data_IF_503633989804
#
_entry.id   IF_503633989804
#
_cell.length_a   1.000
_cell.length_b   1.000
_cell.length_c   1.000
_cell.angle_alpha   90.00
_cell.angle_beta   90.00
_cell.angle_gamma   90.00
#
_symmetry.space_group_name_H-M   'P 1'
#
loop_
_entity.id
_entity.type
_entity.pdbx_description
1 polymer ?
#
# COMPACT_ATOMS: atom_id res chain seq x y z
N UNK A 1 6.58 21.71 21.97
CA UNK A 1 6.24 20.75 21.59
C UNK A 1 6.93 19.93 21.21
N UNK A 2 6.64 18.62 22.55
CA UNK A 2 6.76 17.39 22.40
C UNK A 2 6.86 16.75 20.71
N UNK A 3 8.51 16.50 20.11
CA UNK A 3 8.88 15.78 19.21
C UNK A 3 8.03 14.28 19.24
N UNK A 4 6.70 14.30 18.93
CA UNK A 4 6.68 12.86 18.05
C UNK A 4 7.78 11.69 17.98
N UNK A 5 7.93 11.35 18.81
CA UNK A 5 8.98 9.71 18.41
C UNK A 5 8.01 8.85 18.10
N UNK A 6 8.38 8.84 16.16
CA UNK A 6 7.71 7.65 15.48
C UNK A 6 8.46 6.64 16.14
N UNK A 7 8.03 5.79 16.43
CA UNK A 7 8.02 4.78 17.04
C UNK A 7 9.31 3.46 15.97
N UNK A 8 9.87 3.31 16.46
CA UNK A 8 10.83 2.28 14.94
C UNK A 8 10.06 1.04 14.29
N UNK A 9 8.55 1.33 14.19
CA UNK A 9 7.74 0.45 13.62
C UNK A 9 7.70 0.43 12.36
N UNK A 10 7.76 -0.29 11.48
CA UNK A 10 7.85 -0.76 9.97
C UNK A 10 6.06 -0.08 9.82
N UNK A 11 5.40 1.39 8.76
CA UNK A 11 4.75 1.74 8.89
C UNK A 11 4.18 2.14 7.48
N UNK A 12 5.55 2.16 6.51
CA UNK A 12 5.13 2.33 5.30
C UNK A 12 4.99 1.53 4.60
N UNK A 13 3.78 1.49 3.74
CA UNK A 13 2.78 0.59 2.78
C UNK A 13 3.75 1.04 1.52
N UNK A 14 4.73 0.47 0.73
CA UNK A 14 5.36 1.18 -0.52
C UNK A 14 4.46 1.01 -1.86
N UNK A 15 4.25 1.65 -3.04
CA UNK A 15 3.49 1.24 -3.85
C UNK A 15 5.03 1.44 -5.27
N UNK A 16 4.63 0.84 -6.28
CA UNK A 16 5.79 0.38 -7.39
C UNK A 16 5.54 1.91 -7.70
N UNK A 17 6.79 2.16 -8.82
CA UNK A 17 6.61 3.42 -9.75
C UNK A 17 5.99 2.79 -10.35
N UNK A 18 4.57 3.51 -11.52
CA UNK A 18 4.12 2.90 -13.24
C UNK A 18 4.86 2.58 -13.78
N UNK A 19 6.14 2.44 -13.94
CA UNK A 19 7.16 2.28 -15.23
C UNK A 19 8.48 1.84 -14.02
N UNK A 20 9.33 0.59 -14.36
CA UNK A 20 10.71 0.33 -14.45
C UNK A 20 11.79 0.11 -15.06
N UNK A 21 11.80 1.24 -14.00
CA UNK A 21 13.51 1.21 -14.52
C UNK A 21 14.62 0.41 -14.86
N UNK A 22 15.87 0.70 -15.32
CA UNK A 22 16.90 -0.60 -15.12
C UNK A 22 17.37 0.07 -13.66
N UNK A 23 17.37 0.79 -12.84
CA UNK A 23 17.83 1.41 -11.69
C UNK A 23 17.07 0.97 -10.73
N UNK A 24 15.69 0.71 -10.93
CA UNK A 24 14.45 0.09 -10.26
C UNK A 24 15.04 -0.54 -9.06
N UNK A 25 15.64 -1.47 -9.21
CA UNK A 25 15.58 -2.96 -8.95
C UNK A 25 17.16 -2.49 -7.06
N UNK A 26 17.65 -1.76 -7.82
CA UNK A 26 18.81 -1.35 -6.82
C UNK A 26 18.11 0.04 -5.81
N UNK A 27 17.92 0.61 -6.07
CA UNK A 27 16.31 1.53 -5.49
C UNK A 27 15.73 1.05 -4.46
N UNK A 28 14.64 0.01 -5.01
CA UNK A 28 14.07 -0.79 -4.01
C UNK A 28 15.05 -1.98 -3.49
N UNK A 29 15.49 -2.25 -3.16
CA UNK A 29 16.89 -2.71 -1.97
C UNK A 29 17.32 -1.41 -1.18
N UNK A 30 17.62 -0.47 -1.77
CA UNK A 30 17.95 0.73 -0.92
C UNK A 30 17.05 1.42 0.28
N UNK A 31 15.63 1.41 -0.55
CA UNK A 31 14.52 1.96 0.38
C UNK A 31 13.83 0.94 1.26
N UNK A 32 14.21 -0.73 0.76
CA UNK A 32 13.72 -1.85 1.66
C UNK A 32 14.65 -2.01 2.86
N UNK A 33 16.00 -1.50 2.95
CA UNK A 33 16.90 -1.54 3.82
C UNK A 33 16.74 -0.45 4.56
N UNK A 34 15.87 0.48 4.64
CA UNK A 34 15.32 1.49 6.19
C UNK A 34 14.70 0.74 7.03
N UNK A 35 14.66 -0.35 6.96
CA UNK A 35 13.36 -1.06 8.22
C UNK A 35 12.05 -0.43 8.48
N UNK A 36 11.53 0.64 7.18
CA UNK A 36 10.44 1.62 7.63
C UNK A 36 9.59 0.82 6.66
N UNK A 37 9.46 -0.34 5.92
CA UNK A 37 8.94 -0.87 4.98
C UNK A 37 8.09 -1.83 5.08
N UNK A 38 6.64 -2.06 5.69
CA UNK A 38 6.15 -3.36 5.82
C UNK A 38 5.46 -3.98 4.57
N UNK A 39 5.15 -3.76 3.67
CA UNK A 39 4.28 -3.95 2.64
C UNK A 39 4.66 -3.34 1.27
N UNK A 40 5.33 -4.25 0.27
CA UNK A 40 4.88 -3.63 -0.93
C UNK A 40 4.56 -4.07 -2.42
N UNK A 41 3.77 -2.98 -2.58
CA UNK A 41 2.43 -3.23 -3.17
C UNK A 41 3.49 -3.15 -5.15
N UNK A 42 3.12 -4.16 -5.66
CA UNK A 42 3.32 -3.83 -7.27
C UNK A 42 2.28 -4.01 -7.78
N UNK A 43 2.52 -2.66 -8.45
CA UNK A 43 0.88 -2.08 -9.75
C UNK A 43 1.24 -1.73 -10.38
N UNK A 44 1.59 -2.84 -11.96
CA UNK A 44 1.95 -2.22 -13.19
C UNK A 44 0.77 -2.44 -13.72
N UNK A 45 -0.07 -1.18 -14.35
CA UNK A 45 -1.48 -1.09 -15.03
C UNK A 45 -1.39 -1.45 -16.54
N UNK A 46 0.01 -1.15 -17.15
CA UNK A 46 0.17 -0.71 -18.48
C UNK A 46 1.18 -2.15 -18.96
N UNK A 47 1.59 -2.71 -18.02
CA UNK A 47 2.03 -3.89 -18.40
C UNK A 47 1.35 -5.59 -18.35
N UNK A 48 1.69 -6.02 -19.43
CA UNK A 48 1.40 -7.90 -19.82
C UNK A 48 1.21 -8.49 -18.93
N UNK A 49 0.64 -9.35 -18.96
CA UNK A 49 0.66 -10.43 -17.54
C UNK A 49 1.93 -11.44 -17.35
N UNK A 50 2.44 -11.24 -18.75
CA UNK A 50 4.02 -12.28 -18.89
C UNK A 50 5.07 -11.32 -17.75
N UNK A 51 4.88 -9.90 -18.39
CA UNK A 51 6.23 -8.72 -17.80
C UNK A 51 5.62 -8.84 -16.22
N UNK A 52 4.24 -8.86 -15.63
CA UNK A 52 4.14 -8.82 -14.65
C UNK A 52 4.56 -10.11 -13.52
N UNK A 53 4.40 -10.84 -14.36
CA UNK A 53 5.03 -12.33 -13.58
C UNK A 53 6.22 -12.08 -13.32
N UNK A 54 7.08 -11.49 -14.32
CA UNK A 54 8.44 -11.68 -14.32
C UNK A 54 9.58 -10.74 -13.74
N UNK A 55 8.53 -9.70 -13.38
CA UNK A 55 8.81 -8.83 -12.47
C UNK A 55 8.75 -9.18 -11.25
N UNK A 56 7.41 -9.10 -10.81
CA UNK A 56 6.65 -9.96 -9.66
C UNK A 56 8.03 -10.86 -8.76
N UNK A 57 8.06 -12.02 -9.88
CA UNK A 57 9.09 -12.98 -8.89
C UNK A 57 10.28 -12.78 -8.65
N UNK A 58 11.04 -11.85 -9.53
CA UNK A 58 12.82 -10.69 -9.04
C UNK A 58 12.12 -9.99 -8.05
N UNK A 59 10.90 -9.62 -7.50
CA UNK A 59 10.73 -8.28 -6.40
C UNK A 59 10.23 -9.38 -5.43
N UNK A 60 9.70 -10.38 -5.23
CA UNK A 60 9.11 -11.65 -4.45
C UNK A 60 10.56 -11.65 -3.55
N UNK A 61 11.63 -12.13 -4.30
CA UNK A 61 13.01 -12.52 -3.97
C UNK A 61 13.82 -11.62 -2.86
N UNK A 62 13.16 -10.03 -3.63
CA UNK A 62 13.95 -9.08 -3.25
C UNK A 62 13.34 -8.61 -1.46
N UNK A 63 11.88 -8.52 -1.66
CA UNK A 63 11.12 -8.82 -0.39
C UNK A 63 11.21 -9.58 0.85
N UNK A 64 11.41 -10.85 0.72
CA UNK A 64 11.63 -11.81 1.10
C UNK A 64 13.00 -11.58 1.75
N UNK A 65 14.32 -11.06 1.00
CA UNK A 65 15.09 -10.66 1.84
C UNK A 65 15.15 -9.71 2.95
N UNK A 66 14.29 -8.98 2.91
CA UNK A 66 14.47 -7.68 3.64
C UNK A 66 13.22 -7.99 4.67
N UNK A 67 12.32 -9.35 4.57
CA UNK A 67 10.91 -9.39 5.55
C UNK A 67 10.00 -8.52 5.22
N UNK A 68 9.50 -7.86 3.86
CA UNK A 68 8.68 -7.20 3.70
C UNK A 68 7.84 -8.10 2.66
N UNK A 69 5.98 -7.93 2.97
CA UNK A 69 5.08 -8.27 2.15
C UNK A 69 4.85 -8.14 0.53
N UNK A 70 5.06 -9.14 0.05
CA UNK A 70 4.70 -8.30 -1.33
C UNK A 70 3.09 -8.63 -1.50
N UNK A 71 2.64 -7.30 -2.17
CA UNK A 71 1.08 -7.65 -2.53
C UNK A 71 1.08 -7.43 -4.24
N UNK A 72 0.21 -7.82 -4.72
CA UNK A 72 -0.09 -7.44 -5.93
C UNK A 72 -1.62 -6.99 -5.93
N UNK A 73 -1.33 -5.97 -7.05
CA UNK A 73 -2.55 -5.08 -7.22
C UNK A 73 -2.97 -5.44 -8.42
N UNK A 74 -4.79 -5.58 -7.67
CA UNK A 74 -6.08 -5.92 -8.94
C UNK A 74 -5.82 -7.61 -9.03
N UNK A 75 -4.85 -8.39 -8.98
CA UNK A 75 -4.48 -9.62 -9.75
C UNK A 75 -4.34 -10.65 -8.72
N UNK A 76 -5.53 -11.79 -7.94
CA UNK A 76 -5.58 -12.57 -7.19
C UNK A 76 -4.88 -14.05 -7.79
N UNK A 77 -5.30 -13.59 -9.08
CA UNK A 77 -4.38 -15.46 -9.91
C UNK A 77 -2.75 -15.04 -10.01
N UNK A 78 -2.52 -13.47 -9.88
CA UNK A 78 -1.09 -13.67 -10.40
C UNK A 78 -0.82 -13.48 -8.65
N UNK A 79 -0.84 -12.98 -8.20
CA UNK A 79 -0.44 -13.46 -6.62
C UNK A 79 -0.64 -14.78 -6.33
N UNK A 80 -1.43 -15.62 -6.57
CA UNK A 80 -1.31 -17.44 -6.06
C UNK A 80 -0.16 -17.33 -7.03
N UNK A 81 0.08 -17.20 -8.61
CA UNK A 81 1.13 -17.66 -9.52
C UNK A 81 2.69 -17.89 -8.87
N UNK A 82 2.74 -16.35 -8.93
CA UNK A 82 4.48 -15.83 -8.37
C UNK A 82 4.50 -16.06 -6.50
N UNK A 83 3.37 -17.19 -5.43
CA UNK A 83 3.45 -16.76 -4.79
C UNK A 83 3.50 -15.88 -3.85
N UNK A 84 2.89 -14.59 -4.02
CA UNK A 84 3.09 -13.53 -3.22
C UNK A 84 2.29 -13.62 -2.23
N UNK A 85 2.44 -12.57 -0.99
CA UNK A 85 1.80 -12.48 0.45
C UNK A 85 0.29 -11.95 0.31
N UNK A 86 -0.24 -11.66 -0.41
CA UNK A 86 -1.21 -11.10 -0.60
C UNK A 86 -1.50 -10.32 -1.97
N UNK A 87 -3.01 -9.67 -1.93
CA UNK A 87 -3.63 -8.90 -3.54
C UNK A 87 -4.35 -7.90 -2.31
N UNK A 88 -4.33 -6.69 -3.74
CA UNK A 88 -4.87 -5.49 -3.00
C UNK A 88 -5.92 -4.83 -4.33
N UNK A 89 -7.29 -4.82 -3.74
CA UNK A 89 -8.36 -4.86 -4.80
C UNK A 89 -9.28 -3.45 -4.64
N UNK A 90 -9.45 -2.74 -5.97
CA UNK A 90 -10.53 -2.10 -5.91
C UNK A 90 -11.59 -2.05 -5.84
N UNK A 91 -12.47 -1.23 -5.87
CA UNK A 91 -14.59 -1.13 -6.01
C UNK A 91 -14.79 -2.11 -7.44
N UNK A 92 -13.66 -1.75 -8.31
CA UNK A 92 -14.44 -3.11 -9.73
C UNK A 92 -13.01 -3.81 -9.73
N UNK A 93 -12.98 -4.14 -9.29
CA UNK A 93 -11.54 -5.74 -9.16
C UNK A 93 -12.27 -6.65 -8.73
N UNK A 94 -12.43 -7.99 -8.54
CA UNK A 94 -12.73 -9.30 -8.20
C UNK A 94 -13.15 -8.77 -6.62
N UNK A 95 -14.74 -9.25 -6.31
CA UNK A 95 -15.11 -9.54 -4.79
C UNK A 95 -14.28 -10.20 -4.04
N UNK A 96 -14.12 -9.44 -2.85
CA UNK A 96 -13.21 -9.99 -1.46
C UNK A 96 -13.24 -11.82 -1.65
N UNK A 97 -14.91 -11.90 -1.83
CA UNK A 97 -14.90 -13.42 -1.15
C UNK A 97 -14.54 -14.43 -2.86
N UNK A 98 -14.84 -14.17 -3.97
CA UNK A 98 -13.96 -14.79 -4.58
C UNK A 98 -12.28 -14.80 -4.74
N UNK A 99 -11.70 -13.72 -4.30
CA UNK A 99 -10.18 -13.69 -4.13
C UNK A 99 -10.17 -14.52 -2.75
N UNK A 100 -10.70 -14.84 -2.15
CA UNK A 100 -10.68 -15.28 -0.90
C UNK A 100 -10.84 -17.17 -1.52
N UNK A 101 -11.44 -17.37 -2.72
CA UNK A 101 -11.29 -18.40 -2.73
C UNK A 101 -9.93 -19.18 -3.49
N UNK A 102 -9.40 -18.13 -3.97
CA UNK A 102 -7.93 -18.48 -4.45
C UNK A 102 -6.99 -17.99 -4.32
N UNK A 103 -6.96 -16.89 -2.85
CA UNK A 103 -5.34 -16.42 -1.97
C UNK A 103 -5.58 -17.49 -0.87
N UNK A 104 -7.09 -17.93 -0.24
CA UNK A 104 -7.13 -18.82 1.10
C UNK A 104 -6.89 -18.13 2.10
N UNK A 105 -5.90 -18.46 2.91
CA UNK A 105 -5.01 -17.62 4.03
C UNK A 105 -4.37 -16.56 4.12
N UNK A 106 -4.28 -16.07 2.45
CA UNK A 106 -3.48 -14.78 2.04
C UNK A 106 -4.00 -13.71 2.20
N UNK A 107 -3.45 -12.47 2.26
CA UNK A 107 -3.48 -10.96 2.85
C UNK A 107 -4.67 -10.74 1.74
N UNK A 108 -5.68 -10.00 1.64
CA UNK A 108 -6.68 -9.21 0.57
C UNK A 108 -6.95 -8.20 1.60
N UNK A 109 -6.55 -6.82 0.75
CA UNK A 109 -6.58 -5.16 1.30
C UNK A 109 -7.62 -5.00 0.15
N UNK A 110 -8.55 -3.95 0.23
CA UNK A 110 -9.01 -3.13 -0.10
C UNK A 110 -9.12 -1.52 -0.71
N UNK A 111 -9.39 -1.15 -1.07
CA UNK A 111 -10.02 0.51 -1.31
C UNK A 111 -10.88 0.68 -0.88
N UNK A 112 -11.11 1.27 0.33
CA UNK A 112 -12.49 2.29 0.41
C UNK A 112 -12.67 3.45 0.61
N UNK A 113 -12.33 4.04 -0.17
CA UNK A 113 -12.33 5.66 -0.79
C UNK A 113 -12.54 6.63 0.97
N UNK A 114 -13.49 7.41 0.83
CA UNK A 114 -14.18 7.80 1.33
C UNK A 114 -15.68 7.61 2.09
N UNK A 115 -15.33 6.23 2.49
CA UNK A 115 -16.93 5.70 2.33
C UNK A 115 -16.79 4.96 3.59
N UNK A 116 -17.82 5.02 4.75
CA UNK A 116 -17.55 4.75 5.67
C UNK A 116 -18.32 2.99 5.66
N UNK A 117 -19.32 3.30 4.23
CA UNK A 117 -20.27 2.46 3.59
C UNK A 117 -19.27 1.21 3.24
N UNK A 118 -18.41 1.70 2.14
CA UNK A 118 -17.39 0.70 1.97
C UNK A 118 -16.36 0.52 3.11
N UNK A 119 -16.06 0.88 4.11
CA UNK A 119 -14.93 0.17 5.44
C UNK A 119 -16.24 -1.26 6.10
N UNK A 120 -17.52 -0.50 5.92
CA UNK A 120 -18.41 -1.95 6.90
C UNK A 120 -18.48 -2.91 5.77
N UNK A 121 -18.63 -2.68 4.50
CA UNK A 121 -18.71 -4.25 3.46
C UNK A 121 -17.34 -4.77 3.64
N UNK A 122 -15.87 -3.98 3.59
CA UNK A 122 -14.88 -4.43 3.39
C UNK A 122 -14.42 -5.11 5.05
N UNK A 123 -15.02 -5.31 6.21
CA UNK A 123 -15.12 -5.99 7.42
C UNK A 123 -15.92 -7.04 7.41
N UNK A 124 -17.91 -6.22 6.97
CA UNK A 124 -17.97 -8.22 6.90
C UNK A 124 -17.63 -9.29 5.43
N UNK A 125 -17.13 -8.80 4.52
CA UNK A 125 -16.67 -9.54 4.05
C UNK A 125 -15.21 -10.52 4.07
N UNK A 126 -14.41 -9.91 4.74
CA UNK A 126 -13.28 -10.33 5.66
C UNK A 126 -12.32 -10.00 4.57
N UNK A 127 -11.57 -8.94 4.57
CA UNK A 127 -10.32 -7.96 4.32
C UNK A 127 -9.36 -8.20 5.17
N UNK A 128 -8.44 -8.29 5.15
CA UNK A 128 -7.29 -8.01 5.76
C UNK A 128 -6.69 -6.83 6.41
N UNK A 129 -7.05 -5.88 5.23
CA UNK A 129 -6.77 -4.67 5.74
C UNK A 129 -7.69 -3.62 4.90
N UNK A 130 -8.38 -2.37 4.84
CA UNK A 130 -8.81 -1.77 4.47
C UNK A 130 -7.87 -0.32 4.16
N UNK A 131 -8.08 0.21 2.84
CA UNK A 131 -7.22 1.49 2.08
C UNK A 131 -8.15 2.66 2.19
N UNK A 132 -7.79 3.90 2.97
CA UNK A 132 -8.64 5.24 3.24
C UNK A 132 -7.68 5.95 2.44
N UNK A 133 -8.54 6.85 1.51
CA UNK A 133 -7.99 8.14 0.57
C UNK A 133 -9.08 8.18 -0.23
N UNK A 134 -8.73 9.20 -1.11
CA UNK A 134 -6.88 10.31 -1.07
C UNK A 134 -7.13 11.14 -0.21
N UNK A 135 -6.17 11.42 0.55
CA UNK A 135 -5.90 12.38 1.55
C UNK A 135 -5.44 13.93 0.67
N UNK A 136 -4.85 13.44 -0.51
CA UNK A 136 -4.13 14.87 -1.07
C UNK A 136 -4.48 14.37 -2.72
N UNK A 137 -4.15 15.55 -3.25
CA UNK A 137 -4.35 15.44 -4.68
C UNK A 137 -2.90 14.61 -5.22
N UNK A 138 -2.82 14.43 -6.27
CA UNK A 138 -1.86 12.80 -7.04
C UNK A 138 -1.34 12.89 -8.36
N UNK A 139 -0.33 13.08 -8.18
CA UNK A 139 0.34 12.49 -10.15
C UNK A 139 0.03 11.24 -10.59
N UNK A 140 -0.18 10.24 -9.59
CA UNK A 140 -0.17 9.19 -9.91
C UNK A 140 -1.51 8.57 -10.65
N UNK A 141 -2.33 9.05 -9.62
CA UNK A 141 -3.83 9.01 -10.22
C UNK A 141 -4.91 10.12 -10.46
N UNK A 142 -5.33 10.40 -11.15
CA UNK A 142 -6.86 11.07 -10.94
C UNK A 142 -7.18 11.20 -9.62
N UNK A 143 -7.81 12.18 -8.68
CA UNK A 143 -8.77 11.50 -7.61
C UNK A 143 -10.02 12.59 -7.43
N UNK A 144 -10.75 11.55 -7.62
CA UNK A 144 -12.30 11.63 -7.49
C UNK A 144 -12.99 11.94 -6.17
N UNK A 145 -12.13 11.60 -4.86
CA UNK A 145 -12.62 11.75 -3.88
C UNK A 145 -11.22 11.97 -2.47
N UNK A 146 -11.75 13.33 -2.02
CA UNK A 146 -10.80 13.60 -0.94
C UNK A 146 -11.51 13.00 0.23
N UNK A 147 -10.73 12.12 1.48
CA UNK A 147 -11.08 11.91 2.40
C UNK A 147 -10.44 13.01 3.58
N UNK A 148 -11.52 13.18 4.33
CA UNK A 148 -11.23 14.14 5.76
C UNK A 148 -10.59 13.05 6.81
N UNK A 149 -9.59 13.35 7.55
CA UNK A 149 -8.84 12.75 8.27
C UNK A 149 -9.96 12.57 9.38
N UNK A 150 -10.63 12.65 9.84
CA UNK A 150 -11.55 12.10 11.03
C UNK A 150 -12.65 10.79 10.58
N UNK A 151 -12.20 10.55 8.98
CA UNK A 151 -12.74 9.13 8.92
C UNK A 151 -11.62 8.20 8.99
N UNK A 152 -10.41 8.41 9.45
CA UNK A 152 -9.25 7.58 10.23
C UNK A 152 -9.54 6.86 11.70
N UNK A 153 -9.88 8.24 12.28
CA UNK A 153 -10.22 8.26 13.52
C UNK A 153 -11.69 7.23 13.43
N UNK A 154 -12.29 7.42 12.79
CA UNK A 154 -13.91 6.51 13.19
C UNK A 154 -13.82 5.47 12.17
N UNK A 155 -12.52 5.08 11.52
CA UNK A 155 -12.34 3.65 11.17
C UNK A 155 -11.67 2.81 12.55
N UNK A 156 -10.70 3.65 12.98
CA UNK A 156 -10.10 2.82 13.78
C UNK A 156 -10.79 2.68 15.34
N UNK A 157 -11.99 3.16 15.48
CA UNK A 157 -13.01 3.10 16.51
C UNK A 157 -13.85 1.68 16.08
N UNK A 158 -14.15 1.66 14.41
CA UNK A 158 -15.10 1.02 14.02
C UNK A 158 -14.78 -0.45 13.71
N UNK A 159 -13.27 -0.80 13.94
CA UNK A 159 -12.90 -2.15 13.11
C UNK A 159 -11.54 -2.17 14.03
N UNK A 160 -11.04 -3.32 13.86
CA UNK A 160 -9.37 -3.90 14.43
C UNK A 160 -9.07 -3.96 13.26
N UNK A 161 -9.56 -3.89 11.94
CA UNK A 161 -8.66 -4.23 10.78
C UNK A 161 -7.28 -2.87 10.50
N UNK A 162 -6.16 -3.32 10.21
CA UNK A 162 -5.22 -2.06 10.41
C UNK A 162 -5.93 -1.64 9.12
N UNK A 163 -5.68 -0.07 9.26
CA UNK A 163 -5.81 1.15 8.28
C UNK A 163 -4.50 1.62 7.59
N UNK A 164 -4.62 1.91 6.37
CA UNK A 164 -3.90 2.07 5.46
C UNK A 164 -4.44 3.58 4.60
N UNK A 165 -3.65 4.81 5.01
CA UNK A 165 -4.12 5.69 4.32
C UNK A 165 -3.47 6.35 3.22
N UNK A 166 -3.86 6.50 2.18
CA UNK A 166 -3.38 6.81 1.11
C UNK A 166 -3.84 8.01 -0.16
N UNK A 167 -2.87 8.11 -0.95
CA UNK A 167 -3.78 9.70 -2.14
C UNK A 167 -2.64 11.05 -1.77
N UNK A 168 -1.44 10.87 -2.38
CA UNK A 168 -0.35 11.87 -2.56
C UNK A 168 0.10 12.16 -0.91
N UNK A 169 0.75 11.34 -0.47
CA UNK A 169 1.31 11.20 0.85
C UNK A 169 2.80 11.52 0.81
N UNK A 170 3.10 12.62 1.05
CA UNK A 170 4.69 13.11 1.18
C UNK A 170 5.69 13.09 1.85
N UNK A 171 6.57 13.40 2.36
CA UNK A 171 7.34 13.94 3.70
C UNK A 171 6.67 15.60 4.58
N UNK A 172 6.36 15.99 3.56
CA UNK A 172 5.80 17.15 3.96
C UNK A 172 3.99 17.36 4.57
N UNK A 173 3.47 16.87 4.10
CA UNK A 173 2.50 16.01 4.66
C UNK A 173 1.55 15.14 5.58
N UNK A 174 2.38 13.97 5.56
CA UNK A 174 1.91 13.04 6.77
C UNK A 174 1.79 13.14 7.94
N UNK A 175 2.78 13.64 8.61
CA UNK A 175 3.03 14.34 9.81
C UNK A 175 1.10 14.13 10.47
N UNK A 176 0.82 15.02 9.70
CA UNK A 176 -1.02 15.85 10.04
C UNK A 176 -2.20 14.79 10.19
N UNK A 177 -1.48 13.56 9.05
CA UNK A 177 -2.45 12.37 9.12
C UNK A 177 -2.08 11.49 10.43
N UNK A 178 -1.16 11.19 10.86
CA UNK A 178 -0.37 10.76 12.18
C UNK A 178 -1.22 10.96 13.13
N UNK A 179 -1.76 12.03 13.54
CA UNK A 179 -2.74 12.44 14.70
C UNK A 179 -4.21 11.47 14.61
N UNK A 180 -4.53 10.70 13.63
CA UNK A 180 -5.40 9.93 13.81
C UNK A 180 -5.04 8.55 13.58
N UNK A 181 -3.44 8.42 13.92
CA UNK A 181 -3.11 6.74 14.43
C UNK A 181 -3.33 5.81 13.25
N UNK A 182 -3.53 6.24 11.95
CA UNK A 182 -3.31 4.71 10.61
C UNK A 182 -2.39 4.18 11.28
N UNK A 183 -2.46 2.90 10.72
CA UNK A 183 -1.81 1.85 10.87
C UNK A 183 -0.29 1.68 9.67
N UNK A 184 -1.10 2.52 8.43
CA UNK A 184 0.61 1.98 7.29
C UNK A 184 -0.28 3.22 6.77
N UNK A 185 0.97 4.69 6.10
CA UNK A 185 1.41 5.16 5.13
C UNK A 185 1.31 4.59 3.99
N UNK A 186 0.77 4.62 2.68
CA UNK A 186 0.62 4.16 1.36
C UNK A 186 1.25 5.14 0.60
N UNK A 187 2.60 4.81 -0.15
CA UNK A 187 3.29 5.80 -0.37
C UNK A 187 3.75 4.74 -2.21
N UNK A 188 3.91 6.17 -3.42
CA UNK A 188 4.42 5.60 -3.97
C UNK A 188 5.30 7.40 -4.97
N UNK A 189 4.62 7.94 -5.30
CA UNK A 189 5.37 9.10 -5.99
C UNK A 189 6.13 9.88 -4.95
N UNK A 190 6.01 9.85 -3.76
CA UNK A 190 6.56 10.19 -2.38
C UNK A 190 8.27 9.96 -2.33
N UNK A 191 7.92 8.86 -2.87
CA UNK A 191 9.68 7.94 -2.96
C UNK A 191 9.99 8.16 -4.70
N UNK A 192 9.58 7.85 -5.51
CA UNK A 192 10.10 7.50 -6.48
C UNK A 192 9.88 8.63 -7.52
N UNK A 193 9.50 9.58 -7.12
CA UNK A 193 10.00 10.64 -7.90
C UNK A 193 10.42 11.87 -7.68
N UNK A 194 11.59 11.13 -6.65
CA UNK A 194 12.59 12.11 -5.94
C UNK A 194 14.13 10.70 -5.84
N UNK A 195 15.15 11.28 -5.21
CA UNK A 195 15.99 10.35 -4.72
C UNK A 195 15.90 9.67 -4.22
N UNK A 196 15.50 8.10 -4.07
CA UNK A 196 14.55 7.20 -3.16
C UNK A 196 15.29 6.92 -2.23
N UNK A 197 16.72 6.90 -1.94
CA UNK A 197 17.77 6.82 -0.69
C UNK A 197 17.76 7.90 0.03
N UNK A 198 17.38 9.27 -0.19
CA UNK A 198 17.28 10.27 0.78
C UNK A 198 15.48 10.75 0.94
N UNK A 199 14.84 10.03 -0.06
CA UNK A 199 13.48 10.26 0.12
C UNK A 199 12.59 9.17 1.18
N UNK A 200 13.10 8.15 1.21
CA UNK A 200 12.70 7.33 2.62
C UNK A 200 13.69 7.48 3.98
N UNK A 201 14.51 8.62 3.73
CA UNK A 201 14.99 8.74 5.40
C UNK A 201 14.24 10.23 5.85
N UNK A 202 13.61 10.81 4.74
CA UNK A 202 12.20 11.98 4.91
C UNK A 202 11.06 11.46 6.13
N UNK A 203 10.77 10.31 6.26
CA UNK A 203 9.89 9.57 6.77
C UNK A 203 10.45 9.46 8.14
N UNK A 204 11.16 9.20 8.25
CA UNK A 204 11.76 9.34 9.94
C UNK A 204 11.63 10.45 11.19
#
# INVERSE_FOLDING_TARGET
LKKLRVSKKRFIYLISPNKIKKSFYTNLKIVLSSNLVSFFQLRLKHYSLIERKKIGIKIKKICKKYKVKLIINDDPNLAKKIGADGCHLGQNDMVIQEARKILKKKIIGITCHNSKKLIRYAVKDGANYIAIGAFFKSKTKKVNFIAKPSLISWAKRFTKLPVVIIGGITNKNFRKLLLHKPDFLAISGGIWDKKPAKAIKEFL
#
